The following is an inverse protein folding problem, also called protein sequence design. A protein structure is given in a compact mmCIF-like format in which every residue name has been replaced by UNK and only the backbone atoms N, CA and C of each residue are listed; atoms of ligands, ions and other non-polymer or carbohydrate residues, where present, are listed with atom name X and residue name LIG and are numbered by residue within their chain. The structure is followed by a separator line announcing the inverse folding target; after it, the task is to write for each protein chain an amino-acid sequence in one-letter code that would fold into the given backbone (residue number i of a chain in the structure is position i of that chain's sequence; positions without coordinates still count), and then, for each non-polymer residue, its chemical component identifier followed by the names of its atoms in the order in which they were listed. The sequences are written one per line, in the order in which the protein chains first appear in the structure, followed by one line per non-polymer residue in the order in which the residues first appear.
data_IF_214159037820
#
_entry.id   IF_214159037820
#
_cell.length_a   1.000
_cell.length_b   1.000
_cell.length_c   1.000
_cell.angle_alpha   90.00
_cell.angle_beta   90.00
_cell.angle_gamma   90.00
#
_symmetry.space_group_name_H-M   'P 1'
#
loop_
_entity.id
_entity.type
_entity.pdbx_description
1 polymer ?
#
# COMPACT_ATOMS: atom_id res chain seq x y z
N UNK A 1 15.37 -18.94 10.62
CA UNK A 1 14.57 -17.70 10.78
C UNK A 1 14.82 -16.64 11.37
N UNK A 2 16.81 -16.93 11.47
CA UNK A 2 17.50 -14.97 11.14
C UNK A 2 17.54 -14.20 9.94
N UNK A 3 16.95 -15.20 8.74
CA UNK A 3 17.46 -14.03 7.34
C UNK A 3 15.67 -13.67 7.28
N UNK A 4 15.07 -13.63 7.85
CA UNK A 4 13.18 -12.75 7.69
C UNK A 4 13.67 -11.63 8.37
N UNK A 5 14.52 -11.41 9.90
CA UNK A 5 14.77 -10.44 10.57
C UNK A 5 15.32 -9.47 9.56
N UNK A 6 16.11 -9.86 8.88
CA UNK A 6 17.11 -9.05 8.35
C UNK A 6 16.94 -8.26 7.04
N UNK A 7 16.18 -9.17 6.53
CA UNK A 7 15.11 -8.62 4.98
C UNK A 7 14.35 -7.42 5.36
N UNK A 8 13.76 -7.24 6.72
CA UNK A 8 12.60 -6.61 7.27
C UNK A 8 13.60 -5.36 7.48
N UNK A 9 14.96 -5.37 8.46
CA UNK A 9 15.50 -4.44 8.37
C UNK A 9 16.44 -3.30 7.28
N UNK A 10 16.67 -4.18 6.42
CA UNK A 10 16.94 -3.70 5.20
C UNK A 10 15.97 -3.38 4.37
N UNK A 11 14.91 -3.81 4.13
CA UNK A 11 13.63 -2.84 3.84
C UNK A 11 13.13 -1.67 4.67
N UNK A 12 13.37 -1.61 6.01
CA UNK A 12 13.33 -0.21 6.64
C UNK A 12 14.32 1.07 6.18
N UNK A 13 16.33 0.32 6.14
CA UNK A 13 16.93 1.06 5.74
C UNK A 13 16.25 1.68 4.69
N UNK A 14 15.94 1.22 3.19
CA UNK A 14 15.16 1.45 1.98
C UNK A 14 14.41 2.39 2.09
N UNK A 15 13.64 2.17 3.38
CA UNK A 15 12.00 2.96 3.33
C UNK A 15 12.38 4.85 3.60
N UNK A 16 13.72 4.55 4.44
CA UNK A 16 13.92 6.20 5.28
C UNK A 16 15.06 6.73 4.36
N UNK A 17 14.33 7.47 3.69
CA UNK A 17 15.93 8.17 2.27
C UNK A 17 16.41 9.30 3.58
N UNK A 18 15.65 9.56 4.29
CA UNK A 18 16.62 10.57 5.06
C UNK A 18 16.59 10.33 6.65
N UNK A 19 17.72 10.17 6.79
CA UNK A 19 18.49 9.95 8.15
C UNK A 19 19.39 8.76 8.35
N UNK A 20 20.66 9.15 8.20
CA UNK A 20 21.63 8.68 9.38
C UNK A 20 21.88 8.43 10.72
N UNK A 21 20.25 8.22 10.77
CA UNK A 21 20.02 7.98 12.48
C UNK A 21 20.03 6.21 12.17
N UNK A 22 21.27 5.83 12.87
CA UNK A 22 21.26 4.31 13.19
C UNK A 22 19.81 4.06 13.83
N UNK A 23 19.36 2.95 13.23
CA UNK A 23 17.99 2.51 14.41
C UNK A 23 19.08 1.66 15.50
N UNK A 24 18.29 2.43 16.90
CA UNK A 24 19.31 1.65 17.54
C UNK A 24 18.38 0.00 17.82
N UNK A 25 19.79 -0.58 18.12
CA UNK A 25 19.26 -2.60 18.29
C UNK A 25 18.57 -2.64 19.27
N UNK A 26 18.13 -1.82 20.44
CA UNK A 26 16.61 -1.97 20.98
C UNK A 26 15.43 -1.92 20.18
N UNK A 27 15.38 -0.63 19.29
CA UNK A 27 14.11 -0.46 18.21
C UNK A 27 13.88 -1.26 17.36
N UNK A 28 15.10 -1.78 16.21
CA UNK A 28 14.98 -2.97 15.38
C UNK A 28 14.34 -4.29 16.47
N UNK A 29 15.34 -4.64 17.57
CA UNK A 29 14.42 -6.32 18.57
C UNK A 29 13.10 -5.84 18.70
N UNK A 30 12.60 -4.83 19.18
CA UNK A 30 11.14 -4.57 19.22
C UNK A 30 10.30 -4.81 18.07
N UNK A 31 10.74 -3.95 16.68
CA UNK A 31 10.16 -4.55 15.84
C UNK A 31 9.65 -5.18 14.97
N UNK A 32 11.27 -5.74 15.62
CA UNK A 32 11.01 -7.08 14.90
C UNK A 32 10.19 -8.36 15.63
N UNK A 33 10.09 -7.99 16.87
CA UNK A 33 9.29 -9.11 17.38
C UNK A 33 7.62 -8.40 17.32
N UNK A 34 7.69 -7.63 17.24
CA UNK A 34 5.86 -7.29 16.96
C UNK A 34 5.52 -7.39 15.30
N UNK A 35 6.38 -7.82 14.46
CA UNK A 35 6.48 -7.60 13.11
C UNK A 35 5.06 -8.84 13.26
N UNK A 36 4.32 -8.34 12.04
CA UNK A 36 3.56 -9.94 11.55
C UNK A 36 3.71 -10.64 10.82
N UNK A 37 3.49 -12.07 11.07
CA UNK A 37 3.95 -13.50 10.93
C UNK A 37 4.34 -13.59 9.53
N UNK A 38 5.52 -14.04 8.81
CA UNK A 38 5.75 -13.67 7.74
C UNK A 38 4.99 -14.52 6.38
N UNK A 39 4.24 -14.97 6.95
CA UNK A 39 2.72 -16.08 5.95
C UNK A 39 2.10 -14.40 5.40
N UNK A 40 1.78 -13.63 6.33
CA UNK A 40 1.03 -12.25 5.98
C UNK A 40 1.78 -11.41 5.19
N UNK A 41 2.61 -11.26 5.34
CA UNK A 41 3.42 -10.21 4.23
C UNK A 41 3.68 -11.17 2.91
N UNK A 42 4.12 -12.60 3.09
CA UNK A 42 4.26 -13.37 1.72
C UNK A 42 2.50 -13.19 1.07
N UNK A 43 1.17 -13.24 1.68
CA UNK A 43 0.37 -13.21 1.38
C UNK A 43 -0.28 -11.85 0.86
N UNK A 44 0.19 -10.41 1.73
CA UNK A 44 0.26 -9.36 1.14
C UNK A 44 1.12 -8.58 -0.41
N UNK A 45 2.29 -9.77 -0.24
CA UNK A 45 2.81 -9.42 -1.33
C UNK A 45 2.32 -10.25 -2.57
N UNK A 46 1.97 -11.03 -2.53
CA UNK A 46 0.99 -12.30 -3.55
C UNK A 46 -0.34 -10.98 -4.02
N UNK A 47 -0.73 -10.52 -3.15
CA UNK A 47 -1.84 -9.74 -3.71
C UNK A 47 -1.33 -8.58 -3.99
N UNK A 48 -0.71 -7.87 -3.86
CA UNK A 48 0.02 -6.73 -4.44
C UNK A 48 0.56 -7.24 -6.21
N UNK A 49 0.89 -8.17 -6.40
CA UNK A 49 1.33 -8.58 -7.67
C UNK A 49 -0.22 -8.92 -8.16
N UNK A 50 -0.92 -9.53 -7.99
CA UNK A 50 -2.45 -9.78 -8.29
C UNK A 50 -3.38 -8.46 -8.38
N UNK A 51 -3.30 -7.31 -7.68
CA UNK A 51 -3.50 -6.40 -8.26
C UNK A 51 -3.03 -5.50 -9.37
N UNK A 52 -1.48 -5.36 -9.50
CA UNK A 52 -0.97 -5.11 -10.18
C UNK A 52 -1.12 -5.78 -11.28
N UNK A 53 -1.37 -7.14 -12.30
CA UNK A 53 -1.77 -7.65 -13.20
C UNK A 53 -2.74 -6.91 -13.31
N UNK A 54 -4.00 -7.39 -12.33
CA UNK A 54 -5.57 -7.20 -12.52
C UNK A 54 -5.66 -5.55 -13.05
N UNK A 55 -4.67 -4.40 -12.85
CA UNK A 55 -4.78 -3.13 -13.33
C UNK A 55 -4.24 -3.08 -14.66
N UNK A 56 -3.41 -3.72 -14.74
CA UNK A 56 -2.69 -3.71 -16.42
C UNK A 56 -3.99 -4.51 -17.65
N UNK A 57 -4.19 -5.22 -17.02
CA UNK A 57 -5.68 -5.87 -17.56
C UNK A 57 -6.66 -4.79 -17.84
N UNK A 58 -7.17 -4.61 -16.83
CA UNK A 58 -8.30 -3.72 -16.93
C UNK A 58 -8.06 -2.47 -17.20
N UNK A 59 -6.94 -2.12 -17.70
CA UNK A 59 -6.34 -0.84 -18.51
C UNK A 59 -6.24 -0.83 -19.61
N UNK A 60 -5.80 -2.11 -20.17
CA UNK A 60 -6.04 -2.29 -21.82
C UNK A 60 -8.05 -3.01 -21.97
N UNK A 61 -8.36 -3.48 -21.40
CA UNK A 61 -10.33 -3.45 -21.27
C UNK A 61 -10.56 -1.98 -21.88
N UNK A 62 -10.06 -0.54 -20.70
CA UNK A 62 -10.24 0.16 -21.48
C UNK A 62 -9.91 1.18 -22.49
N UNK A 63 -8.66 0.80 -22.91
CA UNK A 63 -8.10 1.28 -24.40
C UNK A 63 -9.21 0.51 -25.39
N UNK A 64 -9.59 -0.99 -25.30
CA UNK A 64 -10.12 -1.45 -25.90
C UNK A 64 -11.70 -0.83 -25.94
N UNK A 65 -11.97 0.36 -25.26
CA UNK A 65 -13.18 1.05 -25.17
C UNK A 65 -14.31 -0.41 -24.77
N UNK A 66 -14.19 -1.54 -23.91
CA UNK A 66 -15.03 -1.64 -23.02
C UNK A 66 -15.80 -0.80 -22.25
N UNK A 67 -17.34 -0.74 -21.92
CA UNK A 67 -18.27 0.29 -20.70
C UNK A 67 -17.83 -0.62 -19.92
N UNK A 68 -17.59 -1.99 -19.86
CA UNK A 68 -17.72 -2.84 -18.25
C UNK A 68 -16.34 -2.93 -18.11
N UNK A 69 -15.18 -2.29 -18.38
CA UNK A 69 -13.57 -1.68 -17.90
C UNK A 69 -13.96 -0.76 -17.06
N UNK A 70 -14.56 0.48 -17.00
CA UNK A 70 -15.29 1.20 -16.49
C UNK A 70 -15.46 1.15 -15.33
N UNK A 71 -16.26 0.17 -15.04
CA UNK A 71 -17.06 -0.10 -13.68
C UNK A 71 -15.90 -1.30 -13.34
N UNK A 72 -15.82 -1.92 -13.96
CA UNK A 72 -14.57 -3.08 -13.01
C UNK A 72 -13.46 -2.34 -12.53
N UNK A 73 -12.78 -1.12 -13.39
CA UNK A 73 -11.64 -0.32 -12.48
C UNK A 73 -11.75 0.46 -11.32
N UNK A 74 -13.39 1.15 -11.51
CA UNK A 74 -13.98 1.52 -10.25
C UNK A 74 -13.87 0.68 -9.24
N UNK A 75 -14.06 -0.20 -9.00
CA UNK A 75 -14.13 -1.55 -7.95
C UNK A 75 -13.31 -2.03 -7.84
N UNK A 76 -11.60 -2.20 -8.94
CA UNK A 76 -10.74 -2.59 -8.53
C UNK A 76 -9.99 -1.50 -7.58
N UNK A 77 -10.24 -0.07 -8.17
CA UNK A 77 -9.48 1.29 -7.27
C UNK A 77 -9.96 1.08 -5.64
N UNK A 78 -11.54 0.50 -5.27
CA UNK A 78 -12.22 0.88 -4.07
C UNK A 78 -11.24 -0.17 -3.02
N UNK A 79 -11.42 -1.53 -3.42
CA UNK A 79 -10.49 -2.53 -3.24
C UNK A 79 -9.13 -2.83 -3.00
N UNK A 80 -8.71 -1.92 -3.62
CA UNK A 80 -7.25 -1.00 -3.09
C UNK A 80 -7.00 -0.67 -2.18
N UNK A 81 -8.14 0.41 -2.28
CA UNK A 81 -7.86 1.01 -1.32
C UNK A 81 -8.09 0.86 0.06
N UNK A 82 -9.01 -0.16 0.34
CA UNK A 82 -9.46 -0.87 1.27
C UNK A 82 -8.08 -2.09 1.56
N UNK A 83 -7.51 -2.41 0.79
CA UNK A 83 -6.78 -3.67 0.62
C UNK A 83 -4.93 -2.54 1.42
N UNK A 84 -4.93 -0.99 0.97
CA UNK A 84 -3.89 -0.84 1.46
C UNK A 84 -4.12 -0.03 2.91
N UNK A 85 -5.23 0.23 3.39
CA UNK A 85 -5.80 0.73 4.66
C UNK A 85 -5.99 -0.56 5.96
N UNK A 86 -6.04 -1.76 5.79
CA UNK A 86 -6.22 -3.03 5.68
C UNK A 86 -4.71 -3.67 5.95
N UNK A 87 -3.73 -2.99 4.80
CA UNK A 87 -2.42 -3.94 5.45
C UNK A 87 -1.36 -2.52 6.40
N UNK A 88 -1.88 -1.71 5.96
CA UNK A 88 -1.54 -0.36 6.77
C UNK A 88 -1.36 -0.80 8.32
N UNK A 89 -3.14 -0.94 8.76
CA UNK A 89 -3.75 -1.48 9.76
C UNK A 89 -2.97 -2.99 10.52
N UNK A 90 -2.52 -3.89 9.81
CA UNK A 90 -2.18 -5.04 10.09
C UNK A 90 -0.53 -4.84 10.77
N UNK A 91 -0.19 -3.99 9.91
CA UNK A 91 1.59 -3.78 10.02
C UNK A 91 1.87 -2.85 11.23
N UNK A 92 0.71 -1.78 11.72
CA UNK A 92 1.16 -0.90 13.26
C UNK A 92 0.26 -1.07 14.28
N UNK A 93 -0.89 -1.80 14.04
CA UNK A 93 -1.84 -1.85 15.34
C UNK A 93 -0.89 -2.70 16.29
N UNK A 94 -0.44 -3.98 16.14
CA UNK A 94 0.57 -4.68 17.17
C UNK A 94 1.66 -3.66 17.62
N UNK A 95 2.03 -2.40 16.74
CA UNK A 95 3.26 -1.85 16.98
C UNK A 95 2.81 -0.03 17.98
N UNK A 96 0.73 0.34 17.92
CA UNK A 96 0.83 1.23 18.73
C UNK A 96 1.64 1.61 20.05
N UNK A 97 1.46 0.74 20.64
CA UNK A 97 2.43 0.49 22.18
C UNK A 97 4.07 1.10 22.13
N UNK A 98 4.74 0.76 21.24
CA UNK A 98 5.84 1.25 20.20
C UNK A 98 6.08 2.77 20.07
N UNK A 99 4.34 3.49 19.11
CA UNK A 99 4.83 4.64 18.93
C UNK A 99 4.54 5.35 20.00
N UNK A 100 4.03 5.20 20.90
CA UNK A 100 4.28 6.27 22.11
C UNK A 100 5.22 6.13 22.71
N UNK A 101 6.00 5.26 23.14
CA UNK A 101 6.62 4.81 23.83
C UNK A 101 8.40 5.45 23.15
N UNK A 102 8.75 5.04 21.98
CA UNK A 102 10.24 5.54 20.93
C UNK A 102 9.63 6.31 20.01
N UNK A 103 10.73 7.68 19.66
CA UNK A 103 10.56 8.50 19.34
C UNK A 103 11.16 8.34 17.85
N UNK A 104 11.78 7.00 17.70
CA UNK A 104 12.43 6.60 16.28
C UNK A 104 11.27 5.79 15.86
N UNK A 105 10.33 5.11 16.29
CA UNK A 105 8.92 4.02 15.68
C UNK A 105 7.77 5.26 15.55
N UNK A 106 7.75 6.07 16.45
CA UNK A 106 7.12 7.46 16.01
C UNK A 106 6.91 8.24 14.46
N UNK A 107 8.55 8.25 14.21
CA UNK A 107 8.84 8.98 13.15
C UNK A 107 8.96 8.04 11.73
N UNK A 108 8.99 7.09 12.13
CA UNK A 108 8.46 5.60 10.75
C UNK A 108 7.01 5.86 10.93
N UNK A 109 6.44 5.83 11.69
CA UNK A 109 4.84 5.69 11.35
C UNK A 109 4.48 7.33 11.05
N UNK A 110 4.79 8.20 11.40
CA UNK A 110 4.32 9.43 10.69
C UNK A 110 5.39 9.30 9.18
N UNK A 111 6.26 8.58 8.83
CA UNK A 111 6.46 8.91 7.29
C UNK A 111 5.68 7.98 6.67
N UNK A 112 5.29 6.68 7.21
CA UNK A 112 4.15 5.60 6.71
C UNK A 112 2.68 6.37 6.53
N UNK A 113 2.65 7.50 7.21
CA UNK A 113 1.15 8.19 7.15
C UNK A 113 1.06 9.15 6.16
N UNK A 114 2.04 9.85 6.39
CA UNK A 114 2.42 11.07 5.23
C UNK A 114 2.99 11.12 4.07
N UNK A 115 3.53 10.14 3.99
CA UNK A 115 4.38 9.78 2.73
C UNK A 115 4.24 8.43 1.74
N UNK A 116 4.17 7.48 2.44
CA UNK A 116 4.09 6.13 1.70
C UNK A 116 2.70 5.72 1.82
N UNK A 117 1.83 6.41 2.57
CA UNK A 117 0.46 5.68 2.38
C UNK A 117 -0.12 6.60 1.62
N UNK A 118 0.20 7.66 0.99
CA UNK A 118 -0.75 8.65 -0.14
C UNK A 118 0.02 8.74 -1.00
N UNK A 119 1.30 7.84 -1.49
CA UNK A 119 1.64 7.74 -2.55
C UNK A 119 1.13 6.03 -3.15
N UNK A 120 0.84 5.50 -1.87
CA UNK A 120 -0.15 4.34 -2.72
C UNK A 120 -1.37 4.71 -3.15
N UNK A 121 -1.97 5.45 -2.61
CA UNK A 121 -3.18 6.14 -2.74
C UNK A 121 -3.59 6.87 -3.73
N UNK A 122 -2.41 7.58 -4.16
CA UNK A 122 -2.72 8.71 -5.51
C UNK A 122 -3.15 7.97 -6.87
N UNK A 123 -2.87 6.67 -7.30
CA UNK A 123 -3.23 6.24 -8.41
C UNK A 123 -4.88 5.54 -8.77
N UNK A 124 -4.91 4.64 -7.46
CA UNK A 124 -6.74 4.37 -7.38
C UNK A 124 -7.35 5.64 -7.00
N UNK A 125 -7.15 6.81 -5.96
CA UNK A 125 -7.99 7.80 -6.18
C UNK A 125 -8.38 8.71 -6.91
N UNK A 126 -7.12 8.88 -8.18
CA UNK A 126 -7.19 9.39 -8.80
C UNK A 126 -7.68 8.61 -10.03
N UNK A 127 -7.68 7.21 -9.99
CA UNK A 127 -8.72 6.36 -11.17
C UNK A 127 -10.12 6.97 -11.09
N UNK A 128 -10.58 6.91 -9.00
CA UNK A 128 -12.13 7.12 -8.82
C UNK A 128 -12.49 8.19 -9.12
N UNK A 129 -11.59 9.47 -9.03
CA UNK A 129 -11.76 11.01 -9.42
C UNK A 129 -12.30 11.15 -10.66
N UNK A 130 -11.69 10.37 -11.86
CA UNK A 130 -11.49 10.14 -13.35
C UNK A 130 -12.45 10.01 -14.07
N UNK A 131 -13.11 8.64 -13.49
CA UNK A 131 -13.95 7.80 -14.17
C UNK A 131 -15.52 8.37 -13.69
N UNK A 132 -15.47 9.08 -12.30
CA UNK A 132 -16.54 9.76 -12.11
C UNK A 132 -16.88 11.02 -12.47
N UNK A 133 -15.77 11.60 -13.53
CA UNK A 133 -16.24 12.92 -13.86
C UNK A 133 -17.67 12.67 -14.93
N UNK A 134 -18.12 13.37 -14.95
CA UNK A 134 -19.34 13.42 -15.52
C UNK A 134 -19.19 13.44 -17.07
N UNK A 135 -18.36 14.08 -18.04
CA UNK A 135 -17.12 14.09 -19.05
C UNK A 135 -17.14 12.43 -19.61
N UNK A 136 -16.23 12.10 -18.67
CA UNK A 136 -15.91 10.58 -19.09
C UNK A 136 -17.10 9.51 -18.82
N UNK A 137 -17.75 9.79 -18.04
CA UNK A 137 -18.65 8.61 -17.63
C UNK A 137 -19.89 8.66 -19.21
N UNK A 138 -20.16 9.92 -19.63
CA UNK A 138 -20.81 10.14 -20.90
C UNK A 138 -20.09 9.52 -22.08
N UNK A 139 -18.68 9.86 -22.18
CA UNK A 139 -18.16 9.26 -22.82
C UNK A 139 -18.13 7.67 -23.01
N UNK A 140 -18.13 6.82 -22.21
CA UNK A 140 -18.13 5.27 -21.70
C UNK A 140 -19.18 4.89 -22.03
N UNK A 141 -20.05 5.93 -21.67
CA UNK A 141 -22.02 5.92 -22.08
C UNK A 141 -22.34 5.34 -23.63
N UNK A 142 -21.18 5.88 -24.80
CA UNK A 142 -21.41 5.54 -25.72
C UNK A 142 -20.39 5.24 -26.78
N UNK A 143 -19.82 4.38 -25.81
CA UNK A 143 -18.78 2.82 -26.26
C UNK A 143 -20.01 1.95 -25.96
N UNK A 144 -20.48 1.76 -27.36
CA UNK A 144 -21.35 0.72 -27.89
C UNK A 144 -20.78 -0.49 -28.61
#
# INVERSE_FOLDING_TARGET
MALTGMSEIEQLHTAVPFGDGEISEKTAASLTATAPPAWISSVASLLVILFAISLVALGMSLLLRNPKGSFRLRGWSLLYIIFTFGAAAVQWVPRMGLVDTDSTVQALFLAQLTISLPLYLILPVFLLVYLNLKKIRNEVALWR
#
